data_IF_381101391005
#
_entry.id   IF_381101391005
#
_cell.length_a   1.000
_cell.length_b   1.000
_cell.length_c   1.000
_cell.angle_alpha   90.00
_cell.angle_beta   90.00
_cell.angle_gamma   90.00
#
_symmetry.space_group_name_H-M   'P 1'
#
loop_
_entity.id
_entity.type
_entity.pdbx_description
1 polymer ?
#
# COMPACT_ATOMS: atom_id res chain seq x y z
N UNK A 1 -24.34 -1.96 10.46
CA UNK A 1 -23.32 -1.15 10.88
C UNK A 1 -21.86 -0.99 10.75
N UNK A 2 -21.11 -0.74 9.92
CA UNK A 2 -20.10 -0.91 9.78
C UNK A 2 -19.23 -0.29 10.70
N UNK A 3 -17.72 -0.50 11.54
CA UNK A 3 -17.18 -0.52 12.93
C UNK A 3 -15.75 0.37 12.10
N UNK A 4 -15.77 1.09 12.75
CA UNK A 4 -14.04 2.21 12.75
C UNK A 4 -13.17 1.08 12.89
N UNK A 5 -11.88 1.23 11.82
CA UNK A 5 -10.67 0.16 11.53
C UNK A 5 -9.86 0.16 12.59
N UNK A 6 -10.03 -0.41 14.12
CA UNK A 6 -9.62 -0.28 15.08
C UNK A 6 -8.25 -1.35 14.96
N UNK A 7 -8.14 -2.37 14.25
CA UNK A 7 -7.37 -3.04 13.66
C UNK A 7 -8.27 -3.85 12.29
N UNK A 8 -7.07 -4.67 11.82
CA UNK A 8 -7.38 -5.79 10.70
C UNK A 8 -7.30 -5.40 8.82
N UNK A 9 -6.58 -4.48 8.96
CA UNK A 9 -6.15 -4.38 7.45
C UNK A 9 -4.72 -4.82 7.72
N UNK A 10 -4.82 -5.40 6.36
CA UNK A 10 -2.51 -6.40 6.35
C UNK A 10 -2.59 -6.38 4.51
N UNK A 11 -1.28 -5.46 4.86
CA UNK A 11 -0.96 -5.75 3.43
C UNK A 11 -0.89 -7.82 3.06
N UNK A 12 -1.24 -7.97 2.29
CA UNK A 12 -1.26 -9.65 1.73
C UNK A 12 -0.85 -10.21 0.86
N UNK A 13 -0.01 -9.47 -0.55
CA UNK A 13 0.67 -9.24 -1.21
C UNK A 13 1.47 -8.37 -1.71
N UNK A 14 2.72 -8.68 -2.45
CA UNK A 14 3.41 -7.30 -2.83
C UNK A 14 3.93 -7.98 -3.83
N UNK A 15 3.84 -7.50 -5.07
CA UNK A 15 4.20 -7.68 -6.43
C UNK A 15 5.51 -6.75 -7.03
N UNK A 16 6.56 -6.95 -7.29
CA UNK A 16 7.73 -6.04 -8.23
C UNK A 16 7.38 -6.86 -9.34
N UNK A 17 6.84 -5.52 -10.33
CA UNK A 17 7.17 -5.75 -12.05
C UNK A 17 8.48 -5.25 -12.43
N UNK A 18 8.74 -6.13 -13.62
CA UNK A 18 10.01 -6.72 -13.41
C UNK A 18 10.70 -6.04 -14.63
N UNK A 19 9.54 -5.19 -15.30
CA UNK A 19 10.29 -3.87 -16.45
C UNK A 19 9.63 -2.65 -16.17
N UNK A 20 9.12 -2.50 -15.18
CA UNK A 20 8.50 -1.37 -14.50
C UNK A 20 8.65 -0.97 -13.29
N UNK A 21 8.96 0.40 -12.75
CA UNK A 21 9.93 0.75 -11.52
C UNK A 21 8.39 0.80 -10.93
N UNK A 22 7.70 -0.22 -10.78
CA UNK A 22 6.21 -0.69 -9.79
C UNK A 22 6.06 -1.50 -9.19
N UNK A 23 5.38 -1.62 -7.81
CA UNK A 23 4.98 -2.95 -6.90
C UNK A 23 3.38 -2.76 -6.76
N UNK A 24 3.29 -3.43 -7.06
CA UNK A 24 1.38 -3.84 -7.35
C UNK A 24 1.65 -4.11 -5.46
N UNK A 25 0.83 -3.59 -4.53
CA UNK A 25 0.28 -3.60 -3.11
C UNK A 25 -0.93 -4.49 -3.19
N UNK A 26 -1.74 -5.65 -2.21
CA UNK A 26 -2.54 -6.21 -2.29
C UNK A 26 -3.05 -6.28 -0.99
N UNK A 27 -3.84 -5.48 -0.19
CA UNK A 27 -4.26 -5.11 1.08
C UNK A 27 -5.88 -6.10 1.33
N UNK A 28 -6.08 -6.53 2.42
CA UNK A 28 -7.11 -7.03 2.68
C UNK A 28 -7.60 -6.73 3.72
N UNK A 29 -9.30 -5.70 4.48
CA UNK A 29 -9.71 -5.46 5.57
C UNK A 29 -10.33 -6.63 5.81
N UNK A 30 -10.54 -6.58 6.80
CA UNK A 30 -11.42 -7.42 8.02
C UNK A 30 -12.94 -6.91 7.66
N UNK A 31 -14.01 -8.35 7.82
CA UNK A 31 -15.06 -8.08 7.23
C UNK A 31 -16.01 -7.24 8.40
N UNK A 32 -16.65 -6.45 7.70
CA UNK A 32 -17.19 -5.45 8.70
C UNK A 32 -16.74 -3.71 8.91
N UNK A 33 -15.03 -3.88 8.13
CA UNK A 33 -14.62 -2.38 8.23
C UNK A 33 -14.26 -2.17 6.52
N UNK A 34 -13.71 -0.99 6.37
CA UNK A 34 -13.77 -0.02 5.37
C UNK A 34 -12.53 1.01 5.74
N UNK A 35 -11.81 0.97 4.25
CA UNK A 35 -10.77 2.25 4.43
C UNK A 35 -11.15 2.99 3.18
N UNK A 36 -10.64 4.30 3.66
CA UNK A 36 -10.87 5.82 2.52
C UNK A 36 -9.87 5.70 1.51
N UNK A 37 -8.83 5.62 2.16
CA UNK A 37 -7.54 5.73 1.64
C UNK A 37 -6.43 4.96 1.52
N UNK A 38 -5.30 4.98 1.25
CA UNK A 38 -4.20 4.56 0.99
C UNK A 38 -3.05 5.32 0.63
N UNK A 39 -1.93 5.59 1.21
CA UNK A 39 -0.93 6.55 0.74
C UNK A 39 0.60 6.41 1.41
N UNK A 40 1.63 7.44 1.49
CA UNK A 40 2.77 7.11 1.97
C UNK A 40 3.80 6.07 1.66
N UNK A 41 3.55 5.64 0.87
CA UNK A 41 4.32 4.53 0.61
C UNK A 41 5.99 4.35 0.11
N UNK A 42 6.56 3.40 1.12
CA UNK A 42 7.98 3.00 1.13
C UNK A 42 8.59 1.82 1.14
N UNK A 43 9.59 1.61 1.11
CA UNK A 43 10.25 0.98 1.48
C UNK A 43 11.77 0.66 1.20
N UNK A 44 12.05 -0.55 1.85
CA UNK A 44 13.59 -0.45 2.17
C UNK A 44 14.31 -1.87 2.73
N UNK A 45 15.70 -2.15 2.41
CA UNK A 45 16.63 -3.45 2.49
C UNK A 45 17.74 -3.13 2.92
N UNK A 46 18.87 -3.80 2.77
CA UNK A 46 19.85 -3.92 3.42
C UNK A 46 20.72 -4.65 1.82
N UNK A 47 21.60 -3.38 1.86
CA UNK A 47 22.53 -3.70 0.65
C UNK A 47 23.45 -4.78 0.71
N UNK A 48 24.27 -5.29 -0.53
CA UNK A 48 25.47 -6.04 -0.16
C UNK A 48 26.61 -5.93 1.02
N UNK A 49 26.30 -4.59 1.26
CA UNK A 49 27.30 -4.19 2.76
C UNK A 49 26.67 -4.54 3.72
N UNK A 50 25.91 -4.91 3.90
CA UNK A 50 24.32 -5.12 5.15
C UNK A 50 24.22 -3.22 5.92
N UNK A 51 24.16 -2.54 4.85
CA UNK A 51 23.82 -1.46 4.78
C UNK A 51 22.05 -0.94 5.08
N UNK A 52 21.43 -0.35 5.76
CA UNK A 52 19.98 0.04 5.58
C UNK A 52 19.82 1.00 4.31
N UNK A 53 18.75 0.76 3.94
CA UNK A 53 18.66 1.93 2.35
C UNK A 53 16.96 1.85 2.72
N UNK A 54 16.48 3.09 3.22
CA UNK A 54 15.41 3.30 2.58
C UNK A 54 14.70 4.34 2.03
N UNK A 55 13.64 4.01 0.99
CA UNK A 55 13.23 5.54 0.45
C UNK A 55 11.67 5.53 0.43
N UNK A 56 11.37 6.62 0.14
CA UNK A 56 9.93 7.01 0.52
C UNK A 56 9.59 7.57 -0.40
N UNK A 57 7.93 7.22 -0.78
CA UNK A 57 7.41 8.24 -2.22
C UNK A 57 6.16 8.55 -1.66
N UNK A 58 6.24 9.87 -1.58
CA UNK A 58 5.14 10.87 -0.52
C UNK A 58 4.12 11.39 -1.68
N UNK A 59 3.25 10.37 -2.86
CA UNK A 59 2.39 10.58 -3.64
C UNK A 59 1.12 10.72 -2.89
N UNK A 60 -0.03 11.04 -3.39
CA UNK A 60 -1.01 11.75 -3.11
C UNK A 60 -1.64 10.59 -2.57
N UNK A 61 -2.41 10.13 -1.24
CA UNK A 61 -3.24 9.21 -1.11
C UNK A 61 -4.10 8.77 -2.17
N UNK A 62 -4.13 7.09 -2.56
CA UNK A 62 -4.81 7.38 -3.55
C UNK A 62 -6.20 6.41 -3.01
N UNK A 63 -7.11 7.67 -3.11
CA UNK A 63 -8.44 7.02 -2.66
C UNK A 63 -9.09 5.37 -2.96
N UNK A 64 -9.65 5.32 -2.26
CA UNK A 64 -9.96 3.47 -2.71
C UNK A 64 -11.72 4.01 -2.79
N UNK A 65 -12.38 2.98 -3.47
CA UNK A 65 -13.90 2.68 -3.86
C UNK A 65 -14.17 4.16 -4.22
N UNK A 66 -13.76 4.73 -4.50
CA UNK A 66 -14.57 5.94 -5.38
C UNK A 66 -14.84 7.08 -4.07
N UNK A 67 -14.66 6.98 -2.99
CA UNK A 67 -14.45 7.61 -2.14
C UNK A 67 -13.59 8.98 -1.77
N UNK A 68 -14.39 10.09 -2.05
CA UNK A 68 -13.69 11.65 -1.83
C UNK A 68 -14.43 12.05 -0.98
N UNK A 69 -13.43 13.37 -0.38
CA UNK A 69 -14.31 13.82 0.75
C UNK A 69 -16.35 14.20 0.62
N UNK A 70 -16.14 14.59 -0.93
CA UNK A 70 -17.24 14.92 -1.72
C UNK A 70 -18.47 13.71 -1.81
N UNK A 71 -17.98 12.55 -2.03
CA UNK A 71 -18.83 11.22 -2.13
C UNK A 71 -19.01 10.44 -1.70
N UNK A 72 -19.11 9.88 -0.60
CA UNK A 72 -19.27 8.96 0.33
C UNK A 72 -20.54 8.09 -0.16
N UNK A 73 -20.14 7.17 -1.12
CA UNK A 73 -20.88 5.98 -1.61
C UNK A 73 -20.74 4.84 -0.82
N UNK A 74 -21.55 4.07 -0.05
CA UNK A 74 -21.13 2.93 0.66
C UNK A 74 -20.85 1.60 0.49
N UNK A 75 -21.44 1.70 -0.99
CA UNK A 75 -21.93 0.22 -2.21
C UNK A 75 -20.46 -0.34 -2.18
N UNK A 76 -19.71 0.06 -2.06
CA UNK A 76 -18.12 -0.39 -2.13
C UNK A 76 -17.33 -1.13 -1.12
N UNK A 77 -17.87 -1.56 -0.34
CA UNK A 77 -17.21 -2.78 0.66
C UNK A 77 -17.47 -4.30 0.07
N UNK A 78 -17.19 -4.23 -1.55
CA UNK A 78 -16.96 -5.23 -2.56
C UNK A 78 -15.85 -5.95 -2.77
N UNK A 79 -15.10 -4.70 -2.71
CA UNK A 79 -13.57 -4.67 -3.72
C UNK A 79 -12.73 -4.84 -2.52
N UNK A 80 -12.75 -6.13 -1.71
CA UNK A 80 -12.17 -6.65 -0.60
C UNK A 80 -11.41 -8.21 -1.03
N UNK A 81 -10.38 -8.28 -1.01
CA UNK A 81 -9.44 -7.58 -1.22
C UNK A 81 -8.99 -6.06 -2.49
N UNK A 82 -7.98 -5.18 -2.28
CA UNK A 82 -8.14 -4.17 -2.88
C UNK A 82 -6.78 -4.20 -3.23
N UNK A 83 -6.56 -3.75 -4.49
CA UNK A 83 -4.93 -4.03 -5.22
C UNK A 83 -4.78 -2.78 -6.29
N UNK A 84 -3.64 -1.71 -5.84
CA UNK A 84 -3.22 -1.09 -5.73
C UNK A 84 -1.66 -0.79 -6.26
N UNK A 85 -1.07 0.05 -7.64
CA UNK A 85 0.13 0.07 -8.63
C UNK A 85 0.93 1.06 -7.76
N UNK A 86 2.04 1.12 -7.00
CA UNK A 86 3.18 2.22 -6.38
C UNK A 86 4.33 2.40 -7.39
N UNK A 87 3.88 3.71 -8.35
CA UNK A 87 5.51 3.81 -8.53
C UNK A 87 6.39 4.12 -7.80
N UNK A 88 7.86 3.81 -7.94
CA UNK A 88 8.93 4.58 -7.60
C UNK A 88 10.33 4.71 -8.86
N UNK A 89 11.47 5.37 -7.79
CA UNK A 89 12.47 5.80 -9.17
C UNK A 89 13.20 4.34 -9.25
N UNK A 90 13.25 4.01 -10.70
CA UNK A 90 13.99 2.96 -11.10
C UNK A 90 15.24 2.70 -10.77
N UNK A 91 15.77 3.84 -10.46
CA UNK A 91 17.23 3.81 -10.16
C UNK A 91 17.69 3.45 -8.48
N UNK A 92 16.27 3.03 -7.55
CA UNK A 92 16.76 2.39 -6.41
C UNK A 92 15.67 1.37 -6.36
N UNK A 93 15.88 0.46 -7.29
CA UNK A 93 15.23 -0.41 -7.40
C UNK A 93 15.87 -1.81 -6.83
N UNK A 94 15.68 -2.18 -5.64
CA UNK A 94 16.54 -3.39 -5.09
C UNK A 94 16.88 -4.65 -6.04
N UNK A 95 18.27 -5.30 -5.94
CA UNK A 95 18.48 -6.46 -6.44
C UNK A 95 17.17 -7.90 -6.68
N UNK A 96 17.05 -8.00 -7.99
CA UNK A 96 16.91 -9.40 -7.76
C UNK A 96 16.74 -10.60 -6.45
N UNK A 97 15.87 -11.23 -5.79
CA UNK A 97 16.83 -11.66 -4.46
C UNK A 97 16.16 -11.15 -3.21
N UNK A 98 16.32 -10.16 -3.28
CA UNK A 98 16.25 -9.04 -2.43
C UNK A 98 15.07 -8.97 -1.38
N UNK A 99 14.93 -9.63 0.08
CA UNK A 99 13.72 -9.39 1.20
C UNK A 99 14.10 -7.55 1.23
N UNK A 100 12.96 -7.02 0.58
CA UNK A 100 12.91 -5.88 1.89
C UNK A 100 10.98 -5.73 2.28
N UNK A 101 11.08 -4.51 3.21
CA UNK A 101 10.11 -4.31 3.94
C UNK A 101 9.77 -3.18 2.96
N UNK A 102 8.31 -3.54 3.11
CA UNK A 102 7.29 -2.02 2.47
C UNK A 102 6.65 -1.67 3.43
N UNK A 103 6.14 -0.74 3.55
CA UNK A 103 5.24 0.44 4.56
C UNK A 103 4.61 1.20 3.82
N UNK A 104 2.92 1.15 4.12
CA UNK A 104 1.76 1.85 3.39
C UNK A 104 1.03 2.37 4.63
N UNK A 105 0.60 3.69 4.43
CA UNK A 105 -0.14 4.39 5.55
C UNK A 105 -1.71 4.36 4.79
N UNK A 106 -2.65 3.22 5.88
CA UNK A 106 -3.85 3.02 5.58
C UNK A 106 -4.59 4.40 6.23
N UNK A 107 -5.64 4.81 5.48
CA UNK A 107 -6.47 5.99 5.96
C UNK A 107 -8.16 5.45 5.73
N UNK A 108 -8.81 6.02 7.33
CA UNK A 108 -10.24 5.71 7.47
C UNK A 108 -10.40 7.32 8.21
N UNK A 109 -11.87 7.01 8.63
CA UNK A 109 -12.26 7.83 8.92
C UNK A 109 -11.89 9.57 8.84
N UNK A 110 -11.86 10.04 7.18
CA UNK A 110 -11.10 11.40 6.93
C UNK A 110 -12.56 11.88 7.09
N UNK A 111 -12.69 13.24 7.54
CA UNK A 111 -13.38 13.99 7.72
C UNK A 111 -13.26 15.27 6.13
N UNK A 112 -13.92 16.49 6.21
CA UNK A 112 -14.34 17.06 4.98
C UNK A 112 -12.97 18.14 4.85
N UNK A 113 -12.14 18.56 6.11
CA UNK A 113 -10.88 18.95 6.30
C UNK A 113 -9.77 18.21 6.02
N UNK A 114 -10.11 16.66 5.66
CA UNK A 114 -9.09 16.09 5.12
C UNK A 114 -8.09 15.10 6.36
N UNK A 115 -8.58 15.27 7.94
CA UNK A 115 -7.91 15.02 8.76
C UNK A 115 -8.35 13.59 8.85
N UNK A 116 -7.38 12.40 8.58
CA UNK A 116 -8.01 11.40 8.99
C UNK A 116 -7.38 10.26 9.99
N UNK A 117 -7.95 9.61 10.27
CA UNK A 117 -7.22 8.38 11.15
C UNK A 117 -6.41 7.55 10.18
N UNK A 118 -5.02 7.11 10.63
CA UNK A 118 -4.23 6.56 9.92
C UNK A 118 -3.41 5.21 10.71
N UNK A 119 -2.89 4.58 9.97
CA UNK A 119 -2.16 3.41 10.70
C UNK A 119 -0.87 3.42 9.20
N UNK A 120 0.31 2.98 9.45
CA UNK A 120 1.32 2.82 8.88
C UNK A 120 1.27 0.90 9.34
N UNK A 121 1.32 -0.10 7.88
CA UNK A 121 1.25 -1.74 7.85
C UNK A 121 2.52 -1.97 7.21
N UNK A 122 2.94 -2.87 7.99
CA UNK A 122 4.56 -3.45 7.12
C UNK A 122 3.93 -4.50 6.77
N UNK A 123 5.32 -4.77 5.34
CA UNK A 123 5.20 -6.21 4.90
C UNK A 123 6.50 -6.87 3.91
N UNK A 124 6.89 -7.64 4.45
CA UNK A 124 7.92 -8.48 3.84
C UNK A 124 7.79 -8.70 2.73
N UNK A 125 8.58 -8.57 1.40
CA UNK A 125 8.25 -8.81 0.07
C UNK A 125 9.82 -9.27 -0.38
N UNK A 126 9.78 -10.56 -1.18
CA UNK A 126 11.18 -10.47 -1.96
C UNK A 126 10.75 -9.62 -3.21
N UNK A 127 12.26 -9.32 -3.86
CA UNK A 127 11.94 -8.81 -5.18
C UNK A 127 12.15 -9.82 -6.39
N UNK A 128 11.25 -10.33 -7.19
CA UNK A 128 11.45 -11.71 -7.71
C UNK A 128 11.34 -11.01 -9.82
N UNK A 129 12.69 -12.06 -10.26
CA UNK A 129 12.09 -11.79 -11.17
C UNK A 129 11.06 -12.33 -12.35
N UNK A 130 9.75 -11.97 -12.39
CA UNK A 130 8.16 -11.78 -12.76
C UNK A 130 8.83 -12.10 -14.35
N UNK A 131 9.45 -12.96 -14.66
CA UNK A 131 8.70 -13.24 -16.19
C UNK A 131 7.52 -13.54 -16.77
N UNK A 132 6.88 -12.18 -17.13
CA UNK A 132 5.47 -11.99 -18.06
C UNK A 132 5.80 -13.15 -19.14
N UNK A 133 5.24 -14.55 -19.24
CA UNK A 133 5.26 -14.94 -20.42
C UNK A 133 3.80 -14.95 -20.96
#
# INVERSE_FOLDING_TARGET
MLKKLTAGVNVINAVWLSNEAEVLVTIKVADGHFVDAIGHFSFGYKDSNNNGRGFYFWEDAIYINNYDCDNIDNTFLRNNPYTSIWPYDASVRPPIGTTVGIWIAIYWDCDEDGDCCHTDVYYPSTVTANNCG
#
